data_IF_262052384228
#
_entry.id   IF_262052384228
#
_cell.length_a   1.000
_cell.length_b   1.000
_cell.length_c   1.000
_cell.angle_alpha   90.00
_cell.angle_beta   90.00
_cell.angle_gamma   90.00
#
_symmetry.space_group_name_H-M   'P 1'
#
loop_
_entity.id
_entity.type
_entity.pdbx_description
1 polymer ?
#
# COMPACT_ATOMS: atom_id res chain seq x y z
N UNK A 1 -1.13 10.03 -11.43
CA UNK A 1 -1.78 10.24 -11.43
C UNK A 1 -2.85 9.92 -9.79
N UNK A 2 -3.85 10.31 -9.75
CA UNK A 2 -5.00 9.98 -8.36
C UNK A 2 -5.48 8.92 -8.33
N UNK A 3 -5.45 8.30 -7.27
CA UNK A 3 -6.48 7.26 -6.82
C UNK A 3 -6.92 8.01 -5.12
N UNK A 4 -8.48 7.19 -5.61
CA UNK A 4 -9.06 7.46 -3.55
C UNK A 4 -8.67 5.68 -3.56
N UNK A 5 -9.12 5.56 -1.86
CA UNK A 5 -9.99 4.19 -1.30
C UNK A 5 -10.56 4.13 -0.04
N UNK A 6 -11.76 3.86 -0.07
CA UNK A 6 -12.82 3.21 0.94
C UNK A 6 -11.63 3.23 2.07
N UNK A 7 -12.52 3.50 3.05
CA UNK A 7 -11.99 2.76 4.62
C UNK A 7 -11.87 1.57 4.53
N UNK A 8 -11.22 0.50 4.95
CA UNK A 8 -11.15 -0.89 4.49
C UNK A 8 -11.03 -1.24 2.91
N UNK A 9 -10.38 -0.57 2.18
CA UNK A 9 -10.49 -0.63 0.87
C UNK A 9 -9.03 -1.22 0.99
N UNK A 10 -8.81 -2.57 0.28
CA UNK A 10 -7.59 -2.94 0.20
C UNK A 10 -6.46 -2.40 -1.26
N UNK A 11 -5.78 -1.61 -1.10
CA UNK A 11 -4.92 -0.83 -1.90
C UNK A 11 -3.85 -2.34 -3.06
N UNK A 12 -3.26 -3.02 -2.33
CA UNK A 12 -2.96 -4.46 -2.74
C UNK A 12 -2.44 -4.81 -1.54
N UNK A 13 -2.48 -6.22 -2.20
CA UNK A 13 -2.09 -7.59 -1.71
C UNK A 13 -1.22 -8.05 -1.36
N UNK A 14 -1.06 -8.41 -0.07
CA UNK A 14 0.78 -9.46 -0.22
C UNK A 14 0.78 -10.38 -1.46
N UNK A 15 1.61 -10.31 -1.77
CA UNK A 15 2.38 -11.47 -2.85
C UNK A 15 1.68 -11.35 -4.07
N UNK A 16 0.59 -9.87 -4.26
CA UNK A 16 0.07 -9.59 -5.93
C UNK A 16 1.93 -9.06 -6.34
N UNK A 17 1.77 -9.46 -7.21
CA UNK A 17 3.03 -8.89 -8.65
C UNK A 17 2.33 -8.40 -10.00
N UNK A 18 3.40 -7.21 -10.58
CA UNK A 18 3.12 -7.19 -11.73
C UNK A 18 2.72 -5.20 -11.62
N UNK A 19 2.75 -4.80 -10.48
CA UNK A 19 2.80 -3.53 -10.64
C UNK A 19 4.17 -2.55 -9.89
N UNK A 20 4.65 -1.64 -10.62
CA UNK A 20 6.11 -0.93 -10.08
C UNK A 20 5.14 0.79 -9.94
N UNK A 21 4.71 0.81 -9.14
CA UNK A 21 4.17 1.72 -8.91
C UNK A 21 4.29 2.20 -6.81
N UNK A 22 4.51 3.48 -6.62
CA UNK A 22 4.85 3.90 -5.31
C UNK A 22 3.45 4.79 -5.35
N UNK A 23 3.18 4.85 -3.73
CA UNK A 23 2.14 5.70 -3.53
C UNK A 23 2.01 6.51 -2.35
N UNK A 24 1.82 7.80 -2.64
CA UNK A 24 1.98 9.05 -1.33
C UNK A 24 0.52 9.15 -0.99
N UNK A 25 0.43 9.23 0.01
CA UNK A 25 -1.04 10.21 0.89
C UNK A 25 -0.96 11.04 0.90
N UNK A 26 -1.44 11.59 0.08
CA UNK A 26 -1.88 12.85 0.50
C UNK A 26 -2.87 13.06 1.24
N UNK A 27 -3.67 12.20 1.65
CA UNK A 27 -4.95 12.61 2.79
C UNK A 27 -5.54 10.67 3.11
N UNK A 28 -5.59 10.89 4.11
CA UNK A 28 -5.81 9.76 4.91
C UNK A 28 -4.78 8.59 5.99
N UNK A 29 -5.68 7.27 6.24
CA UNK A 29 -4.13 6.85 7.10
C UNK A 29 -4.14 5.34 6.35
N UNK A 30 -3.41 4.65 6.09
CA UNK A 30 -2.76 3.59 5.09
C UNK A 30 -2.24 2.42 6.56
N UNK A 31 -2.99 1.45 6.59
CA UNK A 31 -2.31 0.23 7.41
C UNK A 31 -1.55 -0.72 6.47
N UNK A 32 -0.22 -1.36 6.97
CA UNK A 32 0.72 -1.98 6.13
C UNK A 32 1.01 -2.94 7.26
N UNK A 33 0.51 -4.33 6.44
CA UNK A 33 0.21 -5.86 7.27
C UNK A 33 0.80 -6.86 6.10
N UNK A 34 0.78 -7.49 7.37
CA UNK A 34 1.65 -9.08 6.63
C UNK A 34 1.05 -10.08 7.72
N UNK A 35 1.15 -11.70 7.02
CA UNK A 35 0.80 -12.51 7.86
C UNK A 35 1.69 -13.31 8.16
N UNK A 36 2.08 -13.71 9.30
CA UNK A 36 2.98 -14.73 9.68
C UNK A 36 2.09 -15.88 10.69
N UNK A 37 2.23 -16.72 10.58
CA UNK A 37 1.66 -17.92 10.66
C UNK A 37 0.07 -18.22 11.19
N UNK A 38 -0.82 -17.86 9.98
CA UNK A 38 -2.27 -17.04 9.98
C UNK A 38 -2.59 -16.10 10.77
N UNK A 39 -1.78 -15.35 11.33
CA UNK A 39 -1.67 -14.42 11.89
C UNK A 39 -1.24 -12.87 11.42
N UNK A 40 -2.54 -11.91 11.49
CA UNK A 40 -1.99 -10.71 10.91
C UNK A 40 -1.11 -10.28 11.52
N UNK A 41 0.51 -9.37 11.24
CA UNK A 41 0.82 -8.47 11.84
C UNK A 41 0.99 -6.73 11.18
N UNK A 42 0.50 -5.97 11.88
CA UNK A 42 0.87 -4.78 11.56
C UNK A 42 1.98 -4.48 11.58
N UNK A 43 2.39 -3.89 10.61
CA UNK A 43 3.69 -3.36 10.34
C UNK A 43 4.23 -2.30 10.63
N UNK A 44 3.31 -1.32 9.90
CA UNK A 44 3.52 0.04 10.06
C UNK A 44 2.27 0.71 9.72
N UNK A 45 1.69 2.17 9.95
CA UNK A 45 0.67 2.76 9.75
C UNK A 45 1.40 3.93 8.79
N UNK A 46 0.81 4.56 7.67
CA UNK A 46 1.23 4.99 7.00
C UNK A 46 0.23 6.37 6.54
N UNK A 47 0.81 7.96 7.32
CA UNK A 47 -0.15 8.90 7.33
C UNK A 47 0.53 10.13 5.97
N UNK A 48 -0.61 11.14 6.35
CA UNK A 48 -0.28 12.57 5.13
C UNK A 48 1.01 12.43 4.89
N UNK A 49 1.53 12.68 4.07
CA UNK A 49 2.66 12.96 3.31
C UNK A 49 3.77 12.19 3.25
N UNK A 50 3.69 10.75 3.42
CA UNK A 50 4.35 9.78 3.79
C UNK A 50 4.12 9.13 2.71
N UNK A 51 5.01 8.26 1.98
CA UNK A 51 4.97 6.70 1.12
C UNK A 51 5.39 5.82 1.11
N UNK A 52 4.52 4.63 0.49
CA UNK A 52 4.01 3.65 0.44
C UNK A 52 4.70 2.76 -0.60
N UNK A 53 4.72 1.42 -0.52
CA UNK A 53 4.92 0.47 -1.91
C UNK A 53 6.32 0.55 -2.92
N UNK A 54 7.26 1.26 -2.03
CA UNK A 54 8.56 0.96 -2.70
C UNK A 54 9.19 -0.04 -3.19
N UNK A 55 9.13 -0.78 -2.23
CA UNK A 55 9.60 -2.10 -1.82
C UNK A 55 9.34 -2.72 -3.31
N UNK A 56 8.82 -3.04 -4.04
CA UNK A 56 7.97 -3.25 -5.33
C UNK A 56 7.85 -2.77 -6.33
N UNK A 57 9.73 -2.10 -6.54
CA UNK A 57 10.08 -1.34 -7.66
C UNK A 57 10.15 -1.99 -8.71
N UNK A 58 10.59 -3.43 -8.36
CA UNK A 58 10.35 -4.51 -9.72
C UNK A 58 9.17 -4.93 -9.96
N UNK A 59 8.64 -4.72 -11.52
CA UNK A 59 7.75 -5.66 -11.26
C UNK A 59 7.56 -7.18 -11.24
N UNK A 60 8.37 -7.63 -11.22
CA UNK A 60 8.60 -9.02 -11.21
C UNK A 60 8.34 -9.54 -9.73
N UNK A 61 8.54 -8.42 -8.70
CA UNK A 61 9.05 -8.90 -7.11
C UNK A 61 7.16 -8.86 -6.61
N UNK A 62 6.60 -9.82 -6.13
CA UNK A 62 5.54 -9.66 -5.62
C UNK A 62 5.79 -9.07 -3.58
N UNK A 63 4.88 -8.47 -3.58
CA UNK A 63 4.34 -7.51 -3.29
C UNK A 63 4.69 -8.13 -1.50
N UNK A 64 5.76 -7.63 -0.26
CA UNK A 64 5.91 -8.33 0.63
C UNK A 64 4.92 -8.32 1.70
N UNK A 65 3.95 -7.18 1.65
CA UNK A 65 2.78 -6.90 2.73
C UNK A 65 1.39 -6.14 2.16
N UNK A 66 0.29 -6.30 2.86
CA UNK A 66 -0.78 -5.84 2.55
C UNK A 66 -1.09 -4.32 2.60
N UNK A 67 -1.25 -3.60 1.73
CA UNK A 67 -1.73 -1.92 1.95
C UNK A 67 -3.36 -1.94 2.22
N UNK A 68 -3.84 -1.20 3.37
CA UNK A 68 -5.41 -1.54 3.59
C UNK A 68 -5.19 0.14 4.08
N UNK A 69 -6.77 0.66 3.37
CA UNK A 69 -7.01 2.17 3.60
C UNK A 69 -7.75 1.76 5.10
N UNK A 70 -7.20 2.90 6.27
CA UNK A 70 -8.30 2.25 7.56
C UNK A 70 -9.28 3.87 7.96
N UNK A 71 -9.11 4.74 7.19
CA UNK A 71 -9.74 6.19 6.43
C UNK A 71 -9.80 6.25 5.05
N UNK A 72 -10.90 7.23 4.83
CA UNK A 72 -11.35 7.24 3.07
C UNK A 72 -9.33 8.25 2.95
N UNK A 73 -9.14 7.48 1.70
CA UNK A 73 -7.69 8.09 1.53
C UNK A 73 -7.68 8.76 0.31
N UNK A 74 -6.85 9.77 -0.01
CA UNK A 74 -6.47 10.06 -1.26
C UNK A 74 -5.17 9.88 -1.82
N UNK A 75 -4.80 9.41 -2.96
CA UNK A 75 -2.78 9.09 -2.88
C UNK A 75 -2.90 9.40 -4.62
N UNK A 76 -1.44 9.70 -4.24
CA UNK A 76 -0.96 9.78 -5.21
C UNK A 76 -0.36 8.54 -5.71
N UNK A 77 -0.43 8.29 -6.82
CA UNK A 77 0.52 7.24 -7.76
C UNK A 77 1.41 7.62 -8.57
N UNK A 78 3.06 6.82 -8.25
CA UNK A 78 4.11 7.28 -9.26
C UNK A 78 4.26 6.14 -9.72
N UNK A 79 4.32 5.81 -11.16
CA UNK A 79 4.81 5.24 -12.17
C UNK A 79 6.25 4.77 -12.06
N UNK A 80 6.81 3.69 -11.54
CA UNK A 80 8.34 3.60 -11.22
C UNK A 80 9.12 2.35 -12.36
N UNK A 81 8.27 2.47 -13.79
CA UNK A 81 8.99 1.42 -14.63
C UNK A 81 9.58 2.34 -14.96
#
# INVERSE_FOLDING_TARGET
WSRTAAPGEVIYAEGFAGESVIYIVADGKVEISTHCEDKKVIVATIGKGEFFGETALLASEPRPNTARALTFCQLTVIDAS
#
